data_IF_102219197740
#
_entry.id   IF_102219197740
#
_cell.length_a   1.000
_cell.length_b   1.000
_cell.length_c   1.000
_cell.angle_alpha   90.00
_cell.angle_beta   90.00
_cell.angle_gamma   90.00
#
_symmetry.space_group_name_H-M   'P 1'
#
loop_
_entity.id
_entity.type
_entity.pdbx_description
1 polymer ?
#
# COMPACT_ATOMS: atom_id res chain seq x y z
N UNK A 1 4.11 20.65 -17.66
CA UNK A 1 5.14 20.27 -17.22
C UNK A 1 5.37 18.16 -16.97
N UNK A 2 5.64 17.76 -17.44
CA UNK A 2 5.38 16.16 -16.70
C UNK A 2 5.85 15.86 -15.57
N UNK A 3 6.99 16.63 -15.18
CA UNK A 3 7.47 16.27 -13.57
C UNK A 3 6.93 17.02 -12.82
N UNK A 4 5.98 17.93 -12.68
CA UNK A 4 5.31 18.96 -12.35
C UNK A 4 3.86 18.26 -12.14
N UNK A 5 3.76 17.58 -12.68
CA UNK A 5 2.39 16.59 -12.65
C UNK A 5 2.65 15.61 -11.88
N UNK A 6 3.38 15.24 -11.97
CA UNK A 6 3.93 14.13 -11.16
C UNK A 6 3.98 14.17 -10.04
N UNK A 7 4.85 15.73 -9.39
CA UNK A 7 4.99 15.74 -8.08
C UNK A 7 3.50 16.30 -7.20
N UNK A 8 2.63 16.79 -8.18
CA UNK A 8 1.31 17.20 -7.66
C UNK A 8 0.29 16.10 -7.51
N UNK A 9 0.18 14.76 -8.04
CA UNK A 9 -0.06 13.78 -8.31
C UNK A 9 0.11 12.86 -6.87
N UNK A 10 1.34 12.74 -6.69
CA UNK A 10 2.08 12.11 -5.45
C UNK A 10 1.82 12.80 -4.30
N UNK A 11 1.54 14.29 -3.99
CA UNK A 11 1.20 15.12 -3.15
C UNK A 11 -0.24 14.83 -2.96
N UNK A 12 -0.76 14.71 -3.62
CA UNK A 12 -2.93 14.36 -4.29
C UNK A 12 -2.81 12.72 -3.48
N UNK A 13 -1.70 11.69 -3.92
CA UNK A 13 -1.93 10.13 -2.99
C UNK A 13 -1.92 9.96 -2.00
N UNK A 14 -3.34 9.16 -1.18
CA UNK A 14 -2.83 8.55 0.15
C UNK A 14 -2.20 7.35 0.18
N UNK A 15 -1.31 6.97 0.90
CA UNK A 15 -0.88 5.14 1.33
C UNK A 15 -1.59 5.13 2.28
N UNK A 16 -2.01 4.08 2.24
CA UNK A 16 -2.32 3.14 4.28
C UNK A 16 -1.65 2.03 4.27
N UNK A 17 -0.32 2.41 4.75
CA UNK A 17 0.61 1.48 5.57
C UNK A 17 0.14 0.49 6.94
N UNK A 18 -0.22 -0.70 6.67
CA UNK A 18 -0.39 -1.63 7.41
C UNK A 18 0.70 -2.89 7.87
N UNK A 19 0.99 -2.40 8.99
CA UNK A 19 1.86 -3.31 9.68
C UNK A 19 1.87 -3.01 11.11
N UNK A 20 2.05 -4.76 11.81
CA UNK A 20 2.00 -4.35 13.35
C UNK A 20 3.62 -4.11 14.23
N UNK A 21 4.72 -4.23 13.17
CA UNK A 21 5.87 -3.72 14.06
C UNK A 21 5.75 -1.73 13.55
N UNK A 22 6.04 -1.73 14.98
CA UNK A 22 6.78 -0.42 15.18
C UNK A 22 7.31 0.70 13.94
N UNK A 23 8.23 -0.19 14.52
CA UNK A 23 9.52 0.27 13.87
C UNK A 23 9.47 0.29 12.27
N UNK A 24 9.11 -0.79 11.38
CA UNK A 24 9.02 -0.81 10.18
C UNK A 24 7.81 0.22 9.67
N UNK A 25 6.87 0.06 10.75
CA UNK A 25 5.57 1.03 9.92
C UNK A 25 6.25 2.67 9.65
N UNK A 26 7.09 2.90 10.95
CA UNK A 26 7.42 4.24 11.14
C UNK A 26 8.41 4.64 9.93
N UNK A 27 9.38 3.68 10.02
CA UNK A 27 10.54 3.90 8.91
C UNK A 27 9.66 4.21 7.58
N UNK A 28 8.43 3.32 6.65
CA UNK A 28 8.07 3.06 6.05
C UNK A 28 7.42 4.72 5.80
N UNK A 29 6.89 4.93 6.23
CA UNK A 29 5.60 6.34 6.42
C UNK A 29 7.01 7.45 6.11
N UNK A 30 8.74 7.36 7.21
CA UNK A 30 9.19 8.17 6.32
C UNK A 30 9.51 8.43 4.96
N UNK A 31 9.87 7.35 4.72
CA UNK A 31 10.22 7.06 3.08
C UNK A 31 9.04 7.30 2.45
N UNK A 32 8.18 7.03 2.24
CA UNK A 32 6.62 7.69 1.66
C UNK A 32 6.77 9.09 1.90
N UNK A 33 6.67 9.52 2.76
CA UNK A 33 6.16 11.33 2.81
C UNK A 33 7.26 11.71 2.66
N UNK A 34 8.43 11.15 2.30
CA UNK A 34 9.46 12.21 1.87
C UNK A 34 9.78 12.16 0.15
N UNK A 35 9.11 11.46 -0.26
CA UNK A 35 8.48 10.96 -1.64
C UNK A 35 7.51 12.02 -2.06
N UNK A 36 6.61 12.43 -1.03
CA UNK A 36 5.35 13.26 -1.42
C UNK A 36 4.08 12.76 -1.18
N UNK A 37 3.86 11.36 -0.51
CA UNK A 37 2.69 10.69 -0.51
C UNK A 37 2.01 10.98 1.08
N UNK A 38 0.91 11.45 0.79
CA UNK A 38 0.32 11.35 2.38
C UNK A 38 0.21 9.80 2.89
N UNK A 39 0.44 9.69 4.11
CA UNK A 39 0.92 8.43 4.51
C UNK A 39 -0.36 8.12 5.63
N UNK A 40 -0.95 6.99 5.92
CA UNK A 40 -2.01 6.98 7.11
C UNK A 40 -1.25 5.65 7.64
N UNK A 41 -1.52 5.30 8.83
CA UNK A 41 -0.69 4.18 9.33
C UNK A 41 -1.44 3.18 10.05
N UNK A 42 -1.44 2.27 10.33
CA UNK A 42 -2.33 1.33 10.96
C UNK A 42 -1.36 0.30 11.23
N UNK A 43 -1.67 -0.18 12.70
CA UNK A 43 -0.66 -1.45 13.71
C UNK A 43 -1.68 -2.87 13.69
N UNK A 44 -2.83 -2.56 13.00
CA UNK A 44 -3.44 -4.41 12.50
C UNK A 44 -4.18 -4.27 11.80
N UNK A 45 -4.35 -5.58 11.50
CA UNK A 45 -5.46 -5.77 10.13
C UNK A 45 -7.03 -5.04 10.16
N UNK A 46 -7.54 -4.87 12.06
CA UNK A 46 -8.84 -4.16 11.96
C UNK A 46 -8.37 -2.96 11.90
N UNK A 47 -7.76 -2.41 12.29
CA UNK A 47 -7.16 -1.08 12.12
C UNK A 47 -7.23 -0.51 11.29
N UNK A 48 -6.11 -1.16 10.16
CA UNK A 48 -5.98 -0.96 8.65
C UNK A 48 -7.87 -0.47 8.22
N UNK A 49 -8.28 -2.12 8.46
CA UNK A 49 -9.89 -1.85 7.65
C UNK A 49 -10.40 -0.22 8.02
N UNK A 50 -10.52 -0.33 9.71
CA UNK A 50 -11.29 0.83 9.70
C UNK A 50 -10.61 2.34 9.28
N UNK A 51 -9.67 2.00 9.42
CA UNK A 51 -8.98 3.55 7.76
C UNK A 51 -9.04 3.54 7.36
N UNK A 52 -9.16 2.47 5.85
CA UNK A 52 -9.77 2.34 4.51
C UNK A 52 -11.59 2.82 4.20
N UNK A 53 -11.80 2.32 5.11
CA UNK A 53 -13.47 2.66 5.08
C UNK A 53 -13.47 4.33 5.55
N UNK A 54 -12.97 4.54 6.53
CA UNK A 54 -12.97 6.05 6.80
C UNK A 54 -13.04 7.15 6.34
N UNK A 55 -11.32 6.87 5.58
CA UNK A 55 -10.41 7.68 4.41
C UNK A 55 -10.55 7.29 3.31
N UNK A 56 -9.71 8.61 2.25
CA UNK A 56 -9.77 7.82 0.48
C UNK A 56 -8.30 7.79 0.70
N UNK A 57 -8.48 6.59 0.35
CA UNK A 57 -6.84 5.67 -0.31
C UNK A 57 -6.81 5.52 -1.55
N UNK A 58 -5.53 5.76 -1.70
CA UNK A 58 -5.12 5.70 -3.07
C UNK A 58 -4.67 4.23 -3.28
N UNK A 59 -3.40 3.61 -2.61
CA UNK A 59 -2.59 2.74 -2.53
C UNK A 59 -2.38 2.05 -0.95
N UNK A 60 -2.77 0.91 -0.77
CA UNK A 60 -1.92 0.22 0.45
C UNK A 60 -0.84 -0.61 0.22
N UNK A 61 0.10 -0.66 1.61
CA UNK A 61 0.95 -1.42 1.34
C UNK A 61 0.82 -2.23 2.56
N UNK A 62 0.89 -3.65 3.00
CA UNK A 62 0.41 -4.45 3.75
C UNK A 62 1.48 -5.03 4.50
N UNK A 63 1.52 -5.70 5.59
CA UNK A 63 2.46 -6.78 5.81
C UNK A 63 1.55 -7.94 5.78
N UNK A 64 2.18 -9.09 6.03
CA UNK A 64 1.61 -10.09 5.45
C UNK A 64 1.29 -10.97 6.83
N UNK A 65 2.26 -11.20 7.38
CA UNK A 65 2.25 -11.44 9.21
C UNK A 65 2.14 -10.39 10.28
N UNK A 66 0.80 -10.61 10.60
CA UNK A 66 0.17 -9.95 11.34
C UNK A 66 -0.01 -10.65 12.67
N UNK A 67 -1.06 -10.25 13.83
CA UNK A 67 -1.13 -10.87 15.03
C UNK A 67 -2.72 -11.29 14.83
N UNK A 68 -3.49 -10.30 14.15
CA UNK A 68 -5.17 -10.47 14.08
C UNK A 68 -5.60 -10.93 12.90
N UNK A 69 -5.00 -10.52 12.03
CA UNK A 69 -5.41 -10.79 10.14
C UNK A 69 -4.06 -11.22 9.69
N UNK A 70 -3.78 -11.59 8.64
CA UNK A 70 -2.71 -11.84 7.72
C UNK A 70 -3.17 -10.71 6.63
N UNK A 71 -1.87 -10.55 5.92
CA UNK A 71 -2.03 -9.76 4.97
C UNK A 71 -3.34 -9.92 3.69
N UNK A 72 -3.27 -11.28 3.28
CA UNK A 72 -4.08 -12.08 1.90
C UNK A 72 -5.48 -11.36 2.64
N UNK A 73 -6.09 -11.95 3.77
CA UNK A 73 -7.51 -11.49 4.92
C UNK A 73 -7.68 -10.06 4.57
N UNK A 74 -6.32 -9.38 4.84
CA UNK A 74 -6.83 -7.36 4.88
C UNK A 74 -6.84 -7.00 3.33
N UNK A 75 -6.24 -7.81 1.82
CA UNK A 75 -6.30 -7.14 0.71
C UNK A 75 -7.61 -8.01 0.33
N UNK A 76 -8.46 -9.02 0.87
CA UNK A 76 -9.45 -9.63 0.18
C UNK A 76 -10.46 -8.81 0.63
N UNK A 77 -10.74 -8.50 1.66
CA UNK A 77 -11.62 -7.45 2.16
C UNK A 77 -11.26 -5.91 1.43
N UNK A 78 -10.25 -5.24 1.78
CA UNK A 78 -9.90 -4.40 0.76
C UNK A 78 -10.58 -4.19 -0.80
N UNK A 79 -10.30 -5.68 -1.29
CA UNK A 79 -10.75 -5.52 -2.62
C UNK A 79 -11.73 -5.66 -2.85
N UNK A 80 -12.80 -6.32 -1.91
CA UNK A 80 -14.41 -5.86 -1.92
C UNK A 80 -15.26 -4.56 -1.84
N UNK A 81 -14.25 -3.78 -1.19
CA UNK A 81 -14.42 -2.24 -0.93
C UNK A 81 -14.23 -1.74 -2.12
N UNK A 82 -13.01 -2.14 -2.82
CA UNK A 82 -12.61 -1.25 -4.18
C UNK A 82 -11.69 -1.99 -4.70
N UNK A 83 -12.22 -2.83 -5.91
CA UNK A 83 -11.58 -3.23 -6.70
C UNK A 83 -10.23 -3.46 -7.66
N UNK A 84 -10.42 -2.03 -7.42
CA UNK A 84 -9.30 -0.92 -8.27
C UNK A 84 -7.94 -0.84 -7.73
N UNK A 85 -7.99 -0.97 -6.36
CA UNK A 85 -6.94 -0.30 -5.38
C UNK A 85 -5.79 -0.93 -5.65
N UNK A 86 -4.37 -0.09 -5.54
CA UNK A 86 -3.25 -0.67 -6.08
C UNK A 86 -2.62 -1.32 -4.40
N UNK A 87 -2.46 -2.75 -4.28
CA UNK A 87 -2.31 -3.32 -3.21
C UNK A 87 -0.75 -3.83 -3.50
N UNK A 88 0.02 -3.58 -2.42
CA UNK A 88 1.51 -4.19 -2.48
C UNK A 88 1.47 -5.03 -0.72
N UNK A 89 2.41 -6.11 -1.00
CA UNK A 89 2.13 -6.94 0.32
C UNK A 89 3.45 -7.32 0.39
N UNK A 90 3.88 -7.48 1.78
CA UNK A 90 5.24 -7.33 1.98
C UNK A 90 5.24 -8.22 2.86
N UNK A 91 6.27 -9.45 2.65
CA UNK A 91 6.59 -10.92 3.38
C UNK A 91 7.83 -11.06 3.59
N UNK A 92 7.85 -11.71 5.05
CA UNK A 92 9.64 -12.05 5.34
C UNK A 92 9.75 -13.35 4.29
N UNK A 93 8.96 -14.36 3.92
CA UNK A 93 9.24 -15.32 3.74
C UNK A 93 8.93 -15.88 2.09
N UNK A 94 9.09 -15.59 1.07
CA UNK A 94 8.28 -15.61 -0.36
C UNK A 94 6.96 -16.62 -0.13
N UNK A 95 6.14 -16.64 0.25
CA UNK A 95 4.67 -17.69 0.81
C UNK A 95 3.93 -17.19 -0.41
N UNK A 96 3.27 -18.11 -0.82
CA UNK A 96 2.38 -18.37 -1.90
C UNK A 96 1.23 -17.44 -2.51
N UNK A 97 2.05 -17.15 -3.35
CA UNK A 97 1.42 -16.57 -4.85
C UNK A 97 0.56 -16.70 -5.72
N UNK A 98 0.49 -18.01 -5.37
CA UNK A 98 -0.46 -18.26 -6.23
C UNK A 98 -2.11 -18.16 -5.55
N UNK A 99 -2.10 -17.91 -3.94
CA UNK A 99 -3.36 -17.59 -3.68
C UNK A 99 -3.51 -15.85 -3.76
N UNK A 100 -2.37 -15.36 -4.11
CA UNK A 100 -2.45 -13.85 -4.50
C UNK A 100 -2.61 -13.22 -5.51
N UNK A 101 -3.11 -14.37 -6.42
CA UNK A 101 -3.36 -14.33 -8.32
C UNK A 101 -4.33 -12.80 -7.98
N UNK A 102 -4.37 -11.88 -8.45
CA UNK A 102 -5.57 -11.19 -9.06
C UNK A 102 -6.16 -10.54 -7.78
N UNK A 103 -5.30 -10.58 -6.65
CA UNK A 103 -5.40 -10.06 -5.45
C UNK A 103 -4.73 -8.97 -5.04
N UNK A 104 -3.25 -8.87 -4.57
CA UNK A 104 -2.35 -7.82 -4.40
C UNK A 104 -1.58 -8.29 -6.08
N UNK A 105 -1.49 -6.52 -6.35
CA UNK A 105 -0.83 -6.34 -7.23
C UNK A 105 0.59 -6.41 -7.50
N UNK A 106 1.25 -6.64 -6.65
CA UNK A 106 2.50 -6.94 -6.09
C UNK A 106 3.10 -7.31 -4.68
N UNK A 107 4.03 -8.21 -4.72
CA UNK A 107 4.90 -9.25 -3.44
C UNK A 107 5.81 -8.46 -3.36
N UNK A 108 6.66 -7.89 -2.50
CA UNK A 108 8.08 -7.78 -2.18
C UNK A 108 8.31 -8.14 -0.82
N UNK A 109 9.62 -8.94 -1.01
CA UNK A 109 10.19 -9.47 0.50
C UNK A 109 10.76 -8.70 1.47
N UNK A 110 9.99 -8.78 2.54
CA UNK A 110 10.39 -7.95 3.37
C UNK A 110 11.82 -8.17 4.15
N UNK A 111 12.52 -7.29 4.11
CA UNK A 111 13.84 -6.83 4.66
C UNK A 111 14.74 -7.17 3.67
N UNK A 112 14.37 -7.08 2.49
CA UNK A 112 15.27 -7.06 1.14
C UNK A 112 14.25 -6.01 0.21
N UNK A 113 13.23 -5.80 0.73
CA UNK A 113 12.99 -4.21 0.23
C UNK A 113 13.84 -3.24 0.11
N UNK A 114 14.30 -2.85 -1.21
CA UNK A 114 14.79 -1.01 -1.63
C UNK A 114 14.17 -0.25 -1.39
N UNK A 115 13.83 0.72 -0.44
CA UNK A 115 13.11 1.95 -0.44
C UNK A 115 12.83 2.73 -2.22
N UNK A 116 13.97 2.36 -3.14
CA UNK A 116 13.51 2.82 -4.44
C UNK A 116 13.09 1.72 -4.73
N UNK A 117 12.87 0.44 -5.17
CA UNK A 117 11.78 -0.72 -5.23
C UNK A 117 10.66 -0.26 -4.65
N UNK A 118 10.38 0.43 -3.58
CA UNK A 118 9.15 0.56 -3.13
C UNK A 118 8.20 1.84 -3.70
N UNK A 119 9.39 2.62 -3.87
CA UNK A 119 8.51 4.15 -4.50
C UNK A 119 8.52 3.99 -6.18
N UNK A 120 9.48 3.11 -6.66
CA UNK A 120 8.91 3.23 -7.90
C UNK A 120 7.83 2.45 -8.50
N UNK A 121 7.67 1.25 -7.86
CA UNK A 121 6.52 0.52 -7.73
C UNK A 121 5.05 1.12 -7.76
N UNK A 122 4.79 1.67 -6.79
CA UNK A 122 3.81 2.25 -6.17
C UNK A 122 3.56 3.42 -7.16
N UNK A 123 4.64 4.34 -8.01
CA UNK A 123 4.81 5.34 -8.97
C UNK A 123 3.59 4.52 -10.20
N UNK A 124 4.43 3.82 -10.53
CA UNK A 124 4.06 2.83 -11.41
C UNK A 124 2.62 2.29 -11.33
N UNK A 125 2.09 1.38 -10.60
CA UNK A 125 1.18 1.13 -10.23
C UNK A 125 0.26 2.47 -9.94
N UNK A 126 0.48 3.22 -9.56
CA UNK A 126 -0.74 4.70 -9.11
C UNK A 126 -0.40 4.92 -10.81
N UNK A 127 0.18 5.33 -11.90
CA UNK A 127 0.41 5.54 -13.27
C UNK A 127 -0.80 4.86 -13.84
N UNK A 128 -0.91 3.51 -13.66
CA UNK A 128 -1.93 2.96 -14.59
C UNK A 128 -3.33 2.84 -13.71
N UNK A 129 -3.22 3.41 -12.87
CA UNK A 129 -4.87 4.07 -11.98
C UNK A 129 -4.75 5.47 -11.27
N UNK A 130 -4.87 6.17 -12.05
CA UNK A 130 -4.37 7.71 -11.64
C UNK A 130 -5.81 8.42 -10.97
N UNK A 131 -5.13 8.96 -10.11
CA UNK A 131 -6.57 9.34 -8.87
C UNK A 131 -7.81 10.27 -9.57
N UNK A 132 -7.71 11.04 -10.57
CA UNK A 132 -8.75 11.30 -11.18
C UNK A 132 -9.15 10.62 -11.64
N UNK A 133 -8.99 8.97 -12.18
CA UNK A 133 -10.22 8.22 -12.74
C UNK A 133 -10.62 7.50 -11.46
N UNK A 134 -10.05 7.29 -10.05
CA UNK A 134 -10.27 7.25 -9.39
C UNK A 134 -12.04 7.49 -8.38
N UNK A 135 -11.86 8.69 -8.69
CA UNK A 135 -13.48 9.62 -8.01
C UNK A 135 -14.30 9.36 -8.72
N UNK A 136 -14.40 8.52 -9.98
CA UNK A 136 -15.47 8.05 -11.30
C UNK A 136 -15.97 6.61 -10.28
#
# INVERSE_FOLDING_TARGET
MPALATEMEKKAATVLCIDDEQTALHLRKSVLESAGYRVLTAKSGARGMEVFRSQSVHAVVLDYWMADMNGMQVAREIRKLNPKVPIIILSAYGELLDESLGIADLWIRKGEEDPQYLLSSLEELLKNRPIASQRV
#
